data_IF_864072883992
#
_entry.id   IF_864072883992
#
_cell.length_a   1.000
_cell.length_b   1.000
_cell.length_c   1.000
_cell.angle_alpha   90.00
_cell.angle_beta   90.00
_cell.angle_gamma   90.00
#
_symmetry.space_group_name_H-M   'P 1'
#
loop_
_entity.id
_entity.type
_entity.pdbx_description
1 polymer ?
#
# COMPACT_ATOMS: atom_id res chain seq x y z
N UNK A 1 -41.04 -45.79 17.75
CA UNK A 1 -39.44 -45.21 17.18
C UNK A 1 -39.60 -44.80 15.67
N UNK A 2 -40.41 -45.21 14.68
CA UNK A 2 -40.45 -44.19 13.60
C UNK A 2 -40.77 -42.99 13.61
N UNK A 3 -41.78 -42.43 14.64
CA UNK A 3 -41.91 -41.05 14.76
C UNK A 3 -40.91 -40.48 14.98
N UNK A 4 -39.93 -40.68 16.22
CA UNK A 4 -38.58 -40.46 17.06
C UNK A 4 -37.83 -40.03 16.05
N UNK A 5 -37.73 -40.90 14.66
CA UNK A 5 -36.47 -41.27 13.91
C UNK A 5 -37.07 -40.18 13.01
N UNK A 6 -37.91 -39.80 12.75
CA UNK A 6 -38.98 -38.70 11.76
C UNK A 6 -38.33 -37.45 11.99
N UNK A 7 -38.85 -37.09 13.65
CA UNK A 7 -39.05 -36.57 14.32
C UNK A 7 -37.18 -35.62 14.13
N UNK A 8 -36.64 -36.83 14.44
CA UNK A 8 -34.94 -36.30 14.31
C UNK A 8 -34.34 -36.09 13.63
N UNK A 9 -34.72 -36.60 11.91
CA UNK A 9 -34.31 -36.27 10.97
C UNK A 9 -35.17 -34.74 10.32
N UNK A 10 -36.30 -34.47 10.76
CA UNK A 10 -37.00 -33.29 10.10
C UNK A 10 -36.27 -32.12 11.10
N UNK A 11 -35.57 -32.38 12.42
CA UNK A 11 -34.59 -31.31 13.29
C UNK A 11 -33.36 -31.18 12.51
N UNK A 12 -32.85 -32.36 11.95
CA UNK A 12 -31.51 -32.35 11.31
C UNK A 12 -31.83 -31.85 9.65
N UNK A 13 -32.87 -32.07 9.30
CA UNK A 13 -32.79 -30.60 8.02
C UNK A 13 -33.42 -29.65 8.57
N UNK A 14 -34.20 -29.28 9.50
CA UNK A 14 -33.82 -27.62 10.01
C UNK A 14 -33.31 -27.28 10.45
N UNK A 15 -31.84 -28.00 10.65
CA UNK A 15 -30.25 -27.16 10.70
C UNK A 15 -30.01 -27.00 9.22
N UNK A 16 -30.78 -25.48 8.83
CA UNK A 16 -30.52 -24.49 7.71
C UNK A 16 -29.01 -24.09 8.00
N UNK A 17 -27.88 -24.75 7.57
CA UNK A 17 -26.63 -24.13 7.78
C UNK A 17 -26.87 -22.28 8.07
N UNK A 18 -26.78 -21.73 8.94
CA UNK A 18 -27.29 -20.25 8.89
C UNK A 18 -25.82 -19.82 8.02
N UNK A 19 -26.33 -19.06 7.00
CA UNK A 19 -24.97 -18.30 6.67
C UNK A 19 -24.48 -16.48 7.26
N UNK A 20 -23.64 -16.72 7.76
CA UNK A 20 -23.05 -15.48 8.33
C UNK A 20 -22.44 -14.56 7.46
N UNK A 21 -21.85 -15.31 6.30
CA UNK A 21 -21.26 -14.32 5.57
C UNK A 21 -21.75 -12.83 5.35
N UNK A 22 -21.48 -11.85 5.14
CA UNK A 22 -22.44 -10.16 4.96
C UNK A 22 -23.02 -10.29 3.63
N UNK A 23 -24.01 -9.57 3.34
CA UNK A 23 -24.98 -9.89 2.23
C UNK A 23 -25.35 -8.31 1.78
N UNK A 24 -25.38 -7.80 0.74
CA UNK A 24 -25.86 -6.77 -0.05
C UNK A 24 -26.85 -6.67 -0.79
N UNK A 25 -27.93 -6.89 -0.65
CA UNK A 25 -29.13 -6.93 -1.46
C UNK A 25 -28.96 -6.31 -2.76
N UNK A 26 -29.75 -6.59 -3.47
CA UNK A 26 -30.22 -6.05 -5.01
C UNK A 26 -31.05 -5.04 -4.90
N UNK A 27 -30.66 -3.50 -5.71
CA UNK A 27 -31.91 -2.54 -5.75
C UNK A 27 -31.62 -2.50 -4.26
N UNK A 28 -30.54 -2.14 -3.27
CA UNK A 28 -30.37 -1.60 -2.05
C UNK A 28 -29.28 -0.72 -1.96
N UNK A 29 -29.31 0.17 -1.76
CA UNK A 29 -27.76 1.00 -1.39
C UNK A 29 -27.50 0.86 0.25
N UNK A 30 -26.36 0.16 1.04
CA UNK A 30 -25.53 0.10 2.19
C UNK A 30 -25.00 1.54 2.40
N UNK A 31 -25.30 2.57 3.50
CA UNK A 31 -24.86 3.62 3.72
C UNK A 31 -23.71 3.38 5.44
N UNK A 32 -22.73 3.26 5.33
CA UNK A 32 -22.02 2.98 6.54
C UNK A 32 -20.94 4.22 6.63
N UNK A 33 -20.72 4.85 8.00
CA UNK A 33 -19.91 5.86 8.21
C UNK A 33 -18.24 5.18 8.35
N UNK A 34 -17.57 5.73 7.73
CA UNK A 34 -16.14 5.36 7.64
C UNK A 34 -15.12 6.11 8.68
N UNK A 35 -14.14 5.20 9.33
CA UNK A 35 -13.16 5.81 9.82
C UNK A 35 -12.05 5.46 9.93
N UNK A 36 -10.71 6.03 9.52
CA UNK A 36 -9.50 5.35 9.02
C UNK A 36 -7.96 6.24 9.62
N UNK A 37 -7.54 5.67 10.35
CA UNK A 37 -6.72 6.63 11.21
C UNK A 37 -5.10 5.33 11.02
N UNK A 38 -4.23 6.27 10.36
CA UNK A 38 -2.77 5.81 10.70
C UNK A 38 -1.80 6.38 11.13
N UNK A 39 -0.98 5.76 12.46
CA UNK A 39 -0.17 6.47 13.46
C UNK A 39 1.39 5.59 13.32
N UNK A 40 2.26 6.60 12.96
CA UNK A 40 3.95 6.18 13.08
C UNK A 40 4.80 6.97 14.16
N UNK A 41 5.38 5.85 15.00
CA UNK A 41 6.19 6.94 15.55
C UNK A 41 6.59 6.25 17.22
N UNK A 42 7.14 6.62 18.18
CA UNK A 42 7.21 5.48 19.33
C UNK A 42 5.88 5.33 19.78
N UNK A 43 5.71 4.25 20.87
CA UNK A 43 4.52 3.87 21.56
C UNK A 43 4.18 4.85 22.65
N UNK A 44 5.54 5.61 23.66
CA UNK A 44 4.99 6.11 24.46
C UNK A 44 4.01 7.64 24.47
N UNK A 45 3.55 7.57 25.03
CA UNK A 45 2.59 8.92 25.32
C UNK A 45 3.55 10.06 25.35
N UNK A 46 3.16 11.07 25.19
CA UNK A 46 4.05 12.64 25.57
C UNK A 46 5.38 12.72 24.07
N UNK A 47 5.29 11.50 23.58
CA UNK A 47 6.43 11.80 22.07
C UNK A 47 5.57 12.12 20.98
N UNK A 48 6.30 12.46 19.98
CA UNK A 48 6.09 12.82 18.62
C UNK A 48 5.69 11.76 17.88
N UNK A 49 4.08 11.85 17.56
CA UNK A 49 4.05 10.43 16.30
C UNK A 49 3.43 11.81 14.83
N UNK A 50 3.62 11.25 13.86
CA UNK A 50 3.14 11.67 12.70
C UNK A 50 2.31 10.58 12.03
N UNK A 51 1.08 11.46 10.99
CA UNK A 51 0.14 10.36 10.55
C UNK A 51 -0.97 10.86 9.78
N UNK A 52 -2.26 9.85 9.69
CA UNK A 52 -3.31 10.27 8.74
C UNK A 52 -4.55 9.67 9.30
N UNK A 53 -5.24 10.75 9.09
CA UNK A 53 -6.83 10.21 9.13
C UNK A 53 -7.72 10.51 7.93
N UNK A 54 -8.69 9.41 7.80
CA UNK A 54 -9.44 9.76 6.34
C UNK A 54 -10.78 9.56 7.14
N UNK A 55 -11.56 10.37 6.56
CA UNK A 55 -13.21 10.30 7.27
C UNK A 55 -13.95 10.40 6.28
N UNK A 56 -15.26 9.27 6.02
CA UNK A 56 -15.81 9.38 4.99
C UNK A 56 -17.01 8.90 4.77
N UNK A 57 -18.30 8.52 4.28
CA UNK A 57 -19.35 7.73 4.11
C UNK A 57 -19.16 6.52 3.05
N UNK A 58 -19.49 5.66 3.50
CA UNK A 58 -18.95 4.42 2.13
C UNK A 58 -20.32 4.12 1.71
N UNK A 59 -20.87 3.79 0.63
CA UNK A 59 -22.20 3.25 0.13
C UNK A 59 -21.50 1.61 -0.63
N UNK A 60 -22.23 1.10 -0.67
CA UNK A 60 -22.13 -0.22 -0.79
C UNK A 60 -23.78 -0.69 -1.77
N UNK A 61 -23.69 -1.07 -2.88
CA UNK A 61 -24.91 -1.38 -3.63
C UNK A 61 -24.66 -2.50 -4.50
N UNK A 62 -25.01 -3.84 -4.38
CA UNK A 62 -25.20 -4.81 -5.99
C UNK A 62 -26.03 -4.13 -7.23
N UNK A 63 -25.06 -4.55 -8.10
CA UNK A 63 -25.32 -3.88 -9.50
C UNK A 63 -25.29 -5.21 -10.85
N UNK A 64 -25.07 -6.77 -10.47
CA UNK A 64 -24.96 -7.35 -10.89
C UNK A 64 -24.80 -8.71 -10.42
N UNK A 65 -24.90 -10.43 -10.71
CA UNK A 65 -24.69 -11.45 -9.58
C UNK A 65 -23.09 -11.07 -8.89
N UNK A 66 -23.01 -11.15 -7.67
CA UNK A 66 -21.45 -11.67 -7.46
C UNK A 66 -20.97 -9.85 -7.45
N UNK A 67 -21.89 -9.10 -8.31
CA UNK A 67 -20.87 -7.97 -8.68
C UNK A 67 -21.34 -6.65 -7.70
N UNK A 68 -20.36 -5.68 -7.29
CA UNK A 68 -20.84 -5.01 -6.27
C UNK A 68 -19.90 -3.61 -6.68
N UNK A 69 -20.64 -1.89 -6.13
CA UNK A 69 -19.93 -0.96 -6.51
C UNK A 69 -19.76 -0.63 -5.02
N UNK A 70 -18.64 0.01 -4.89
CA UNK A 70 -18.10 0.89 -3.30
C UNK A 70 -17.83 2.64 -4.27
N UNK A 71 -18.48 3.32 -3.29
CA UNK A 71 -18.37 4.50 -3.40
C UNK A 71 -18.06 5.04 -2.22
N UNK A 72 -16.92 6.07 -1.98
CA UNK A 72 -16.68 7.11 -0.92
C UNK A 72 -17.66 8.04 -1.33
N UNK A 73 -18.76 8.97 -0.52
CA UNK A 73 -19.62 9.65 0.13
C UNK A 73 -18.26 11.02 0.72
N UNK A 74 -18.21 12.21 0.66
CA UNK A 74 -17.61 13.35 0.67
C UNK A 74 -16.22 12.88 1.99
N UNK A 75 -15.29 12.32 1.05
CA UNK A 75 -14.10 12.16 1.85
C UNK A 75 -13.28 12.88 2.58
N UNK A 76 -13.08 13.04 3.50
CA UNK A 76 -12.19 14.11 4.25
C UNK A 76 -10.71 13.41 4.91
N UNK A 77 -9.64 14.37 4.72
CA UNK A 77 -7.95 14.01 5.12
C UNK A 77 -7.87 14.72 5.87
N UNK A 78 -6.96 14.38 6.82
CA UNK A 78 -6.14 14.94 8.23
C UNK A 78 -5.11 14.80 8.59
N UNK A 79 -4.10 15.36 8.74
CA UNK A 79 -2.50 14.97 9.21
C UNK A 79 -2.74 15.27 10.46
N UNK A 80 -2.11 14.37 10.99
CA UNK A 80 -1.30 14.78 12.47
C UNK A 80 0.34 14.95 12.68
N UNK A 81 1.06 15.72 13.57
CA UNK A 81 2.06 16.11 13.44
C UNK A 81 2.27 16.45 14.89
N UNK A 82 2.51 15.51 15.74
CA UNK A 82 2.52 16.03 17.56
C UNK A 82 2.60 14.83 18.07
N UNK A 83 2.24 15.93 19.82
CA UNK A 83 2.75 14.79 20.90
C UNK A 83 1.57 14.29 21.07
N UNK A 84 1.74 13.05 21.37
CA UNK A 84 0.74 11.81 21.01
C UNK A 84 0.45 11.74 22.34
N UNK A 85 -0.80 11.41 23.33
CA UNK A 85 -2.13 11.56 22.27
C UNK A 85 -2.66 12.95 22.31
N UNK A 86 -2.22 13.94 22.54
CA UNK A 86 -2.25 15.39 23.41
C UNK A 86 -3.16 16.39 21.90
N UNK A 87 -2.46 15.59 20.61
CA UNK A 87 -2.32 16.82 19.83
C UNK A 87 -3.86 16.61 19.21
N UNK A 88 -4.14 17.43 18.23
CA UNK A 88 -5.36 17.46 17.24
C UNK A 88 -4.97 17.25 15.94
N UNK A 89 -6.04 16.35 15.20
CA UNK A 89 -5.35 15.96 13.64
C UNK A 89 -6.31 17.10 12.99
N UNK A 90 -5.20 17.95 11.83
CA UNK A 90 -5.43 18.89 11.31
C UNK A 90 -6.33 18.66 9.98
N UNK A 91 -6.77 19.33 9.35
CA UNK A 91 -7.30 19.29 8.08
C UNK A 91 -6.65 19.11 7.20
N UNK A 92 -6.32 17.74 6.43
CA UNK A 92 -5.68 18.04 4.78
C UNK A 92 -6.03 19.01 3.98
N UNK A 93 -6.91 19.94 4.11
CA UNK A 93 -7.54 20.87 2.68
C UNK A 93 -7.30 20.53 1.46
N UNK A 94 -5.57 20.62 1.16
CA UNK A 94 -5.09 20.32 -0.20
C UNK A 94 -4.79 19.30 -0.72
N UNK A 95 -4.83 18.56 0.24
CA UNK A 95 -4.61 17.19 -0.32
C UNK A 95 -6.08 16.76 -0.50
N UNK A 96 -6.38 16.63 0.05
CA UNK A 96 -8.23 16.37 0.20
C UNK A 96 -9.01 16.81 -0.91
N UNK A 97 -8.62 17.83 -1.33
CA UNK A 97 -8.94 18.73 -2.59
C UNK A 97 -8.03 17.94 -3.98
N UNK A 98 -7.34 17.58 -3.97
CA UNK A 98 -6.27 17.12 -4.68
C UNK A 98 -6.70 15.40 -5.24
N UNK A 99 -7.34 14.81 -4.38
CA UNK A 99 -7.75 13.48 -4.09
C UNK A 99 -9.35 13.35 -4.79
N UNK A 100 -9.88 14.10 -4.33
CA UNK A 100 -11.60 13.92 -3.83
C UNK A 100 -12.35 14.00 -5.36
N UNK A 101 -11.91 14.12 -6.65
CA UNK A 101 -12.36 13.48 -7.43
C UNK A 101 -12.08 11.81 -7.94
N UNK A 102 -10.88 11.23 -7.53
CA UNK A 102 -10.75 9.68 -7.65
C UNK A 102 -10.99 9.21 -6.46
N UNK A 103 -11.26 9.68 -5.23
CA UNK A 103 -11.85 9.34 -3.98
C UNK A 103 -13.08 8.75 -4.24
N UNK A 104 -13.88 9.88 -4.18
CA UNK A 104 -15.05 9.60 -4.87
C UNK A 104 -15.80 8.95 -6.12
N UNK A 105 -14.74 8.48 -7.20
CA UNK A 105 -15.09 7.22 -8.00
C UNK A 105 -15.50 6.26 -7.69
N UNK A 106 -16.49 5.96 -8.39
CA UNK A 106 -17.17 4.24 -7.45
C UNK A 106 -15.85 3.70 -8.07
N UNK A 107 -15.82 1.86 -7.36
CA UNK A 107 -15.13 1.32 -8.24
C UNK A 107 -16.24 -0.11 -8.23
N UNK A 108 -15.82 -0.93 -9.14
CA UNK A 108 -16.16 -2.31 -8.68
C UNK A 108 -15.75 -2.98 -7.64
N UNK A 109 -15.92 -4.20 -7.84
CA UNK A 109 -15.46 -5.38 -7.16
C UNK A 109 -16.66 -6.58 -7.34
N UNK A 110 -15.80 -8.00 -7.56
CA UNK A 110 -16.27 -9.64 -6.92
C UNK A 110 -16.70 -9.89 -5.39
N UNK A 111 -17.79 -10.00 -5.53
CA UNK A 111 -17.78 -10.65 -3.59
C UNK A 111 -18.98 -11.45 -3.79
N UNK A 112 -18.56 -12.77 -2.94
CA UNK A 112 -19.66 -13.75 -3.20
C UNK A 112 -19.26 -14.54 -1.50
N UNK A 113 -20.03 -14.95 -0.89
CA UNK A 113 -20.22 -15.78 0.46
C UNK A 113 -18.89 -14.94 1.41
N UNK A 114 -18.97 -13.66 1.66
CA UNK A 114 -17.33 -13.33 2.31
C UNK A 114 -16.52 -12.41 1.34
N UNK A 115 -16.10 -13.39 0.48
CA UNK A 115 -14.51 -13.29 -0.78
C UNK A 115 -15.08 -12.54 -1.71
N UNK A 116 -14.20 -11.30 -1.46
CA UNK A 116 -13.76 -10.48 -2.41
C UNK A 116 -12.62 -10.82 -3.36
N UNK A 117 -13.29 -10.99 -4.92
CA UNK A 117 -12.75 -11.28 -5.95
C UNK A 117 -11.67 -10.27 -6.42
N UNK A 118 -12.15 -10.11 -8.13
CA UNK A 118 -11.69 -8.95 -9.03
C UNK A 118 -12.20 -7.46 -8.55
N UNK A 119 -11.06 -6.87 -8.75
CA UNK A 119 -11.28 -5.26 -8.10
C UNK A 119 -11.22 -5.18 -9.47
N UNK A 120 -12.53 -3.58 -9.80
CA UNK A 120 -12.14 -3.17 -11.14
C UNK A 120 -12.32 -1.79 -11.10
N UNK A 121 -11.51 -0.85 -11.72
CA UNK A 121 -12.19 0.95 -11.70
C UNK A 121 -11.48 1.23 -12.58
N UNK A 122 -11.91 3.00 -13.32
CA UNK A 122 -11.54 3.70 -14.52
C UNK A 122 -9.96 3.79 -13.72
N UNK A 123 -9.68 4.16 -15.49
CA UNK A 123 -8.14 4.47 -15.70
C UNK A 123 -7.65 5.68 -14.51
N UNK A 124 -8.82 6.72 -14.50
CA UNK A 124 -8.52 8.28 -13.97
C UNK A 124 -8.52 7.87 -12.35
N UNK A 125 -8.94 6.46 -11.83
CA UNK A 125 -7.92 6.33 -10.66
C UNK A 125 -6.96 5.25 -10.65
N UNK A 126 -6.12 6.51 -9.95
CA UNK A 126 -4.78 5.92 -10.00
C UNK A 126 -4.73 4.55 -8.54
N UNK A 127 -3.45 3.79 -8.39
CA UNK A 127 -3.34 2.98 -7.71
C UNK A 127 -3.53 2.91 -6.18
N UNK A 128 -2.78 4.26 -5.99
CA UNK A 128 -3.21 4.85 -5.04
C UNK A 128 -3.61 4.89 -4.23
N UNK A 129 -5.27 5.66 -4.77
CA UNK A 129 -6.54 5.93 -4.40
C UNK A 129 -6.94 3.78 -4.66
N UNK A 130 -6.88 3.22 -5.52
CA UNK A 130 -7.72 2.35 -5.55
C UNK A 130 -7.22 1.54 -4.42
N UNK A 131 -5.84 1.66 -3.88
CA UNK A 131 -5.15 0.80 -2.37
C UNK A 131 -6.10 1.35 -1.47
N UNK A 132 -6.38 2.72 -1.05
CA UNK A 132 -7.45 2.95 -0.06
C UNK A 132 -8.71 2.49 -0.36
N UNK A 133 -9.03 1.93 -1.32
CA UNK A 133 -10.53 1.38 -1.59
C UNK A 133 -10.46 -0.23 -1.34
N UNK A 134 -9.00 -0.78 -1.22
CA UNK A 134 -8.72 -1.84 -1.22
C UNK A 134 -8.69 -2.31 -0.03
N UNK A 135 -7.99 -1.07 1.09
CA UNK A 135 -8.32 -1.34 2.38
C UNK A 135 -9.83 -1.52 3.33
N UNK A 136 -10.64 -0.72 2.63
CA UNK A 136 -11.94 -0.67 2.93
C UNK A 136 -12.66 -2.10 2.81
N UNK A 137 -12.24 -2.71 1.29
CA UNK A 137 -12.61 -4.11 0.89
C UNK A 137 -11.95 -5.07 2.22
N UNK A 138 -11.38 -4.75 2.41
CA UNK A 138 -10.24 -5.77 3.44
C UNK A 138 -11.09 -6.11 4.87
N UNK A 139 -11.85 -5.71 5.15
CA UNK A 139 -12.81 -5.02 6.10
C UNK A 139 -14.03 -6.33 5.91
N UNK A 140 -14.40 -6.30 4.62
CA UNK A 140 -15.36 -7.11 3.82
C UNK A 140 -14.99 -8.50 3.73
N UNK A 141 -13.48 -8.83 3.76
CA UNK A 141 -13.21 -9.96 3.09
C UNK A 141 -13.27 -10.82 4.85
N UNK A 142 -14.25 -11.60 4.62
CA UNK A 142 -14.64 -12.94 5.56
C UNK A 142 -15.25 -14.08 4.95
N UNK A 143 -13.87 -15.35 4.94
CA UNK A 143 -13.75 -16.35 4.89
C UNK A 143 -15.27 -17.66 5.45
N UNK A 144 -16.30 -16.77 6.01
CA UNK A 144 -16.97 -17.78 7.23
C UNK A 144 -17.02 -19.31 6.99
N UNK A 145 -16.39 -19.82 7.82
CA UNK A 145 -17.12 -21.32 7.55
C UNK A 145 -18.61 -21.67 8.06
N UNK A 146 -19.31 -22.14 7.47
CA UNK A 146 -20.65 -23.05 7.86
C UNK A 146 -20.94 -23.78 8.97
N UNK A 147 -19.35 -24.30 9.16
CA UNK A 147 -19.29 -26.12 9.84
C UNK A 147 -18.47 -25.73 11.28
N UNK A 148 -17.69 -24.29 11.44
CA UNK A 148 -17.08 -24.23 12.81
C UNK A 148 -17.31 -22.94 13.27
N UNK A 149 -16.85 -22.41 14.44
CA UNK A 149 -17.31 -21.60 14.96
C UNK A 149 -15.97 -20.72 15.59
N UNK A 150 -14.90 -21.61 15.80
CA UNK A 150 -13.36 -21.65 15.75
C UNK A 150 -12.64 -22.01 14.89
N UNK A 151 -11.77 -21.40 14.28
CA UNK A 151 -11.14 -22.23 13.22
C UNK A 151 -9.82 -21.03 12.19
N UNK A 152 -8.85 -21.55 12.10
CA UNK A 152 -7.83 -20.85 11.17
C UNK A 152 -8.25 -21.46 9.66
N UNK A 153 -7.33 -20.18 8.76
CA UNK A 153 -7.13 -20.94 7.59
C UNK A 153 -6.07 -19.72 6.95
N UNK A 154 -5.33 -19.86 5.83
CA UNK A 154 -4.90 -18.83 4.70
C UNK A 154 -5.63 -18.24 4.30
N UNK A 155 -5.55 -16.49 4.49
CA UNK A 155 -6.73 -15.69 4.23
C UNK A 155 -6.01 -14.62 2.97
N UNK A 156 -6.63 -14.60 1.59
CA UNK A 156 -6.19 -13.70 0.90
C UNK A 156 -6.80 -11.71 1.73
N UNK A 157 -5.63 -10.72 1.56
CA UNK A 157 -6.43 -9.23 2.23
C UNK A 157 -5.37 -8.56 1.47
N UNK A 158 -5.76 -7.34 1.83
CA UNK A 158 -4.73 -6.04 1.02
C UNK A 158 -3.13 -6.19 1.57
N UNK A 159 -2.24 -6.65 2.68
CA UNK A 159 -1.16 -7.33 2.98
C UNK A 159 -0.73 -8.85 2.31
N UNK A 160 -1.45 -9.47 1.47
CA UNK A 160 -1.63 -10.76 0.83
C UNK A 160 -2.27 -12.01 1.39
N UNK A 161 -1.68 -13.17 1.16
CA UNK A 161 -2.22 -14.49 2.32
C UNK A 161 -1.58 -14.66 3.18
N UNK A 162 -2.54 -14.26 4.32
CA UNK A 162 -1.83 -14.77 6.02
C UNK A 162 -2.52 -15.59 6.32
N UNK A 163 -1.58 -16.05 7.67
CA UNK A 163 -2.80 -17.08 8.10
C UNK A 163 -3.71 -16.60 9.53
N UNK A 164 -4.76 -16.79 8.53
CA UNK A 164 -5.64 -15.75 10.03
C UNK A 164 -6.42 -16.82 10.85
N UNK A 165 -6.90 -16.36 11.95
CA UNK A 165 -7.80 -17.05 13.10
C UNK A 165 -9.69 -16.14 13.23
N UNK A 166 -9.99 -17.46 12.96
CA UNK A 166 -11.40 -16.57 13.12
C UNK A 166 -12.26 -17.42 14.94
N UNK A 167 -13.00 -16.64 15.29
CA UNK A 167 -13.92 -17.03 16.67
C UNK A 167 -15.33 -16.57 16.30
N UNK A 168 -16.32 -17.11 16.25
CA UNK A 168 -17.43 -16.58 16.24
C UNK A 168 -18.20 -17.23 17.24
N UNK A 169 -19.28 -15.74 17.97
CA UNK A 169 -20.43 -16.37 19.01
C UNK A 169 -21.61 -15.83 18.76
N UNK A 170 -22.82 -15.90 18.51
CA UNK A 170 -24.25 -15.87 18.73
C UNK A 170 -25.12 -15.41 19.91
N UNK A 171 -25.08 -13.86 20.58
CA UNK A 171 -26.29 -13.52 21.27
C UNK A 171 -27.69 -13.68 20.40
N UNK A 172 -28.04 -14.91 20.57
CA UNK A 172 -29.55 -15.28 20.39
C UNK A 172 -30.44 -14.30 21.07
N UNK A 173 -30.23 -13.75 22.20
CA UNK A 173 -31.16 -12.57 22.81
C UNK A 173 -31.08 -11.50 22.31
N UNK A 174 -29.82 -11.24 21.79
CA UNK A 174 -29.43 -9.53 21.38
C UNK A 174 -29.61 -9.79 20.11
N UNK A 175 -30.17 -10.91 19.15
CA UNK A 175 -29.74 -11.20 17.49
C UNK A 175 -28.72 -10.59 16.86
N UNK A 176 -27.56 -10.70 17.57
CA UNK A 176 -26.05 -10.27 17.25
C UNK A 176 -25.62 -11.49 16.89
N UNK A 177 -24.27 -11.26 16.23
CA UNK A 177 -23.08 -11.97 15.78
C UNK A 177 -21.76 -11.07 16.29
N UNK A 178 -21.40 -11.97 17.24
CA UNK A 178 -19.83 -11.33 17.24
C UNK A 178 -18.63 -12.13 16.36
N UNK A 179 -17.74 -11.70 15.68
CA UNK A 179 -17.11 -12.30 14.98
C UNK A 179 -15.67 -11.48 15.47
N UNK A 180 -14.63 -12.44 15.79
CA UNK A 180 -13.08 -11.74 16.04
C UNK A 180 -12.42 -12.70 14.98
N UNK A 181 -11.56 -12.24 13.86
CA UNK A 181 -10.75 -12.50 12.91
C UNK A 181 -9.48 -11.50 13.27
N UNK A 182 -8.42 -12.47 13.70
CA UNK A 182 -7.20 -12.21 13.83
C UNK A 182 -5.91 -12.63 12.76
N UNK A 183 -5.54 -11.45 12.38
CA UNK A 183 -3.79 -11.93 10.72
C UNK A 183 -2.81 -11.82 11.91
N UNK A 184 -1.62 -13.03 11.53
CA UNK A 184 -0.72 -13.19 11.87
C UNK A 184 0.18 -12.97 10.41
N UNK A 185 0.84 -11.34 10.17
CA UNK A 185 1.41 -11.08 9.45
C UNK A 185 2.70 -11.16 9.46
N UNK A 186 3.10 -11.71 10.31
CA UNK A 186 5.00 -12.73 10.40
C UNK A 186 4.61 -14.15 9.98
N UNK A 187 3.20 -14.49 9.36
CA UNK A 187 3.14 -16.38 9.20
C UNK A 187 1.87 -15.91 7.75
N UNK A 188 2.73 -15.18 6.58
CA UNK A 188 2.14 -15.57 5.20
C UNK A 188 2.45 -16.38 4.35
N UNK A 189 1.28 -16.89 3.56
CA UNK A 189 1.91 -17.13 2.17
C UNK A 189 2.76 -16.84 1.09
N UNK A 190 1.79 -15.84 0.97
CA UNK A 190 2.09 -14.78 0.55
C UNK A 190 2.09 -13.19 0.81
N UNK A 191 3.27 -13.03 1.35
CA UNK A 191 3.40 -11.67 1.89
C UNK A 191 3.98 -9.97 0.96
N UNK A 192 2.75 -9.29 0.45
CA UNK A 192 2.94 -8.20 0.00
C UNK A 192 3.91 -7.13 0.61
N UNK A 193 5.00 -7.24 -0.27
CA UNK A 193 6.55 -6.23 0.44
C UNK A 193 7.41 -6.19 -0.57
N UNK A 194 8.17 -5.17 -0.21
CA UNK A 194 9.47 -4.39 -1.37
C UNK A 194 10.12 -4.24 -0.75
N UNK A 195 11.45 -5.20 -0.54
CA UNK A 195 12.49 -4.66 -0.13
C UNK A 195 13.63 -4.08 -1.20
N UNK A 196 14.94 -2.93 -0.81
CA UNK A 196 15.11 -2.48 -1.63
C UNK A 196 16.92 -2.02 -1.23
N UNK A 197 17.49 -2.68 -1.95
CA UNK A 197 18.93 -2.35 -1.06
C UNK A 197 19.53 -3.60 -0.50
N UNK A 198 18.26 -4.82 -0.60
CA UNK A 198 18.61 -5.92 0.14
C UNK A 198 19.35 -7.52 -0.39
N UNK A 199 19.78 -7.28 -1.83
CA UNK A 199 20.04 -8.12 -2.80
C UNK A 199 21.73 -8.94 -2.30
N UNK A 200 22.18 -8.44 -1.43
CA UNK A 200 23.37 -9.24 -0.35
C UNK A 200 23.21 -9.92 0.47
N UNK A 201 22.09 -9.27 1.12
CA UNK A 201 21.81 -9.70 2.75
C UNK A 201 21.39 -11.35 2.51
N UNK A 202 21.99 -12.19 3.52
CA UNK A 202 21.82 -13.94 3.71
C UNK A 202 20.89 -13.81 5.00
N UNK A 203 19.71 -15.23 4.53
CA UNK A 203 19.36 -15.87 5.66
C UNK A 203 19.77 -15.98 6.63
N UNK A 204 19.87 -15.31 8.08
CA UNK A 204 20.26 -16.22 9.37
C UNK A 204 19.03 -16.48 9.97
N UNK A 205 18.56 -17.93 9.58
CA UNK A 205 18.16 -18.49 10.42
C UNK A 205 17.90 -18.74 11.96
N UNK A 206 19.31 -18.81 12.30
CA UNK A 206 19.00 -18.50 13.90
C UNK A 206 18.93 -17.69 14.67
N UNK A 207 19.31 -16.23 13.73
CA UNK A 207 19.13 -14.88 14.28
C UNK A 207 17.35 -14.52 14.06
N UNK A 208 17.03 -15.14 13.15
CA UNK A 208 15.18 -15.18 13.04
C UNK A 208 14.54 -15.52 14.27
N UNK A 209 15.26 -17.01 14.44
CA UNK A 209 14.45 -17.59 15.96
C UNK A 209 14.40 -16.82 17.12
N UNK A 210 16.04 -16.29 17.26
CA UNK A 210 16.48 -15.32 18.35
C UNK A 210 15.03 -13.82 18.51
N UNK A 211 14.91 -13.37 17.18
CA UNK A 211 13.80 -12.09 17.11
C UNK A 211 13.28 -11.58 15.96
N UNK A 212 12.52 -11.42 14.97
CA UNK A 212 12.78 -10.55 13.90
C UNK A 212 12.02 -9.30 13.98
N UNK A 213 12.96 -8.41 13.05
CA UNK A 213 13.06 -6.91 13.33
C UNK A 213 12.00 -6.48 12.89
N UNK A 214 11.24 -6.82 12.17
CA UNK A 214 9.56 -6.27 11.35
C UNK A 214 8.45 -7.65 12.02
N UNK A 215 7.24 -6.83 12.89
CA UNK A 215 6.46 -8.03 13.22
C UNK A 215 5.02 -6.94 12.76
N UNK A 216 4.10 -7.87 12.33
CA UNK A 216 2.84 -7.40 12.62
C UNK A 216 1.82 -8.16 13.02
N UNK A 217 0.75 -7.94 13.42
CA UNK A 217 -0.77 -8.20 13.82
C UNK A 217 -1.68 -7.45 13.18
N UNK A 218 -3.15 -8.44 12.72
CA UNK A 218 -4.22 -7.17 13.01
C UNK A 218 -5.13 -7.87 13.56
N UNK A 219 -6.30 -7.03 14.63
CA UNK A 219 -7.27 -7.80 15.31
C UNK A 219 -8.76 -7.10 14.27
N UNK A 220 -9.48 -7.92 14.12
CA UNK A 220 -11.00 -7.09 13.72
C UNK A 220 -11.80 -7.63 14.16
N UNK A 221 -12.80 -6.83 14.98
CA UNK A 221 -14.14 -7.59 15.69
C UNK A 221 -15.27 -6.56 14.85
N UNK A 222 -16.01 -7.61 14.92
CA UNK A 222 -17.28 -7.22 13.64
C UNK A 222 -18.58 -7.67 15.20
N UNK A 223 -19.31 -6.88 15.01
CA UNK A 223 -20.87 -6.83 15.70
C UNK A 223 -21.61 -7.16 14.33
N UNK A 224 -22.30 -8.30 13.96
CA UNK A 224 -23.06 -8.13 12.82
C UNK A 224 -25.08 -8.65 13.11
N UNK A 225 -25.87 -8.53 12.47
CA UNK A 225 -27.11 -8.81 12.78
C UNK A 225 -27.66 -9.44 11.72
N UNK A 226 -28.01 -10.85 11.96
CA UNK A 226 -28.60 -11.68 11.56
C UNK A 226 -29.42 -11.52 10.60
N UNK A 227 -29.33 -12.19 8.84
CA UNK A 227 -30.94 -11.79 8.15
C UNK A 227 -31.48 -13.35 7.61
N UNK A 228 -32.16 -13.26 6.52
CA UNK A 228 -32.97 -13.90 5.90
C UNK A 228 -31.95 -14.82 5.19
N UNK A 229 -30.46 -14.47 4.73
CA UNK A 229 -29.91 -14.76 3.62
C UNK A 229 -28.46 -14.54 4.15
N UNK A 230 -27.96 -14.09 4.94
CA UNK A 230 -26.83 -13.87 5.58
C UNK A 230 -26.57 -12.83 6.23
N UNK A 231 -26.08 -12.25 6.84
CA UNK A 231 -25.93 -11.04 8.09
C UNK A 231 -25.40 -9.62 7.33
N UNK A 232 -25.79 -8.39 8.22
CA UNK A 232 -25.58 -7.52 8.47
C UNK A 232 -24.57 -7.01 9.15
N UNK A 233 -23.21 -6.02 8.43
CA UNK A 233 -22.70 -5.73 9.43
C UNK A 233 -23.00 -4.55 10.33
N UNK A 234 -23.26 -4.41 11.53
CA UNK A 234 -23.88 -3.50 12.42
C UNK A 234 -22.47 -2.29 12.03
N UNK A 235 -20.77 -2.94 13.06
CA UNK A 235 -20.15 -2.53 13.30
C UNK A 235 -18.64 -3.27 13.32
N UNK A 236 -18.06 -2.87 12.69
CA UNK A 236 -16.29 -3.39 12.14
C UNK A 236 -15.77 -2.34 12.76
N UNK A 237 -14.21 -2.78 13.76
CA UNK A 237 -13.33 -2.05 13.90
C UNK A 237 -12.05 -2.74 13.87
N UNK A 238 -11.19 -2.41 13.44
CA UNK A 238 -9.75 -2.95 12.64
C UNK A 238 -8.84 -2.49 13.44
N UNK A 239 -7.66 -3.09 14.20
CA UNK A 239 -6.81 -2.45 14.92
C UNK A 239 -5.33 -3.45 14.29
N UNK A 240 -4.24 -3.05 13.89
CA UNK A 240 -3.29 -3.35 12.73
C UNK A 240 -2.08 -2.54 14.01
N UNK A 241 -1.10 -3.49 13.59
CA UNK A 241 0.17 -2.77 14.24
C UNK A 241 1.43 -3.57 13.39
N UNK A 242 2.20 -2.78 13.31
CA UNK A 242 3.20 -2.99 12.74
C UNK A 242 4.61 -2.78 13.97
N UNK A 243 6.04 -3.11 14.29
CA UNK A 243 6.71 -2.86 15.11
C UNK A 243 7.59 -3.25 14.91
N UNK A 244 9.12 -2.37 14.60
CA UNK A 244 9.73 -2.09 14.06
C UNK A 244 11.15 -2.10 14.68
N UNK A 245 12.46 -3.14 15.55
CA UNK A 245 12.60 -3.30 16.36
C UNK A 245 14.12 -3.86 15.72
N UNK A 246 14.85 -2.32 15.91
CA UNK A 246 16.81 -2.70 14.84
C UNK A 246 17.51 -3.65 15.75
N UNK A 247 17.36 -3.65 17.65
CA UNK A 247 17.93 -4.40 18.25
C UNK A 247 16.88 -4.96 19.10
N UNK A 248 17.75 -5.89 20.41
CA UNK A 248 16.20 -6.02 21.51
C UNK A 248 15.19 -5.49 21.89
N UNK A 249 13.83 -5.77 22.12
CA UNK A 249 12.43 -5.31 22.42
C UNK A 249 12.46 -4.17 23.33
N UNK A 250 13.60 -5.25 24.26
CA UNK A 250 13.82 -4.45 25.49
C UNK A 250 14.65 -2.82 25.34
N UNK A 251 14.99 -2.60 24.25
CA UNK A 251 15.27 -0.93 23.75
C UNK A 251 14.27 -0.26 23.37
N UNK A 252 13.21 -0.43 23.34
CA UNK A 252 11.92 0.03 22.51
C UNK A 252 11.84 -0.32 20.90
N UNK A 253 10.95 -0.30 20.55
CA UNK A 253 10.51 -0.38 19.57
C UNK A 253 9.78 0.75 18.80
N UNK A 254 10.37 1.08 17.23
CA UNK A 254 8.94 2.12 16.99
C UNK A 254 7.64 1.39 16.09
N UNK A 255 6.84 1.99 16.29
CA UNK A 255 5.38 1.68 15.87
C UNK A 255 4.34 2.22 14.84
N UNK A 256 3.87 1.26 14.27
CA UNK A 256 2.85 2.07 13.11
C UNK A 256 1.60 1.31 13.82
N UNK A 257 0.54 2.27 13.60
CA UNK A 257 -0.77 1.26 14.41
C UNK A 257 -1.30 2.59 13.38
N UNK A 258 -2.36 1.10 12.70
CA UNK A 258 -3.52 1.66 11.72
C UNK A 258 -5.04 1.05 12.41
N UNK A 259 -5.78 1.95 12.45
CA UNK A 259 -7.46 1.88 13.64
C UNK A 259 -7.95 2.11 11.89
N UNK A 260 -9.37 1.38 11.96
CA UNK A 260 -10.19 1.45 11.01
C UNK A 260 -11.48 1.10 11.70
N UNK A 261 -12.53 2.16 11.69
CA UNK A 261 -14.10 1.70 12.12
C UNK A 261 -15.11 1.60 10.62
N UNK A 262 -15.77 1.06 10.44
CA UNK A 262 -16.75 0.66 9.81
C UNK A 262 -18.12 0.36 10.53
N UNK A 263 -19.36 1.82 10.66
CA UNK A 263 -20.72 1.70 11.44
C UNK A 263 -21.83 1.56 10.30
N UNK A 264 -22.67 0.91 10.14
CA UNK A 264 -23.83 1.24 9.66
C UNK A 264 -24.73 2.04 9.93
N UNK A 265 -25.07 2.99 8.63
CA UNK A 265 -26.07 4.06 9.17
C UNK A 265 -27.17 3.61 9.00
N UNK A 266 -27.73 3.29 7.49
CA UNK A 266 -29.52 2.86 6.97
C UNK A 266 -29.43 2.27 5.66
N UNK A 267 -30.02 1.60 4.92
CA UNK A 267 -30.21 0.93 3.73
C UNK A 267 -31.40 2.21 3.19
N UNK A 268 -30.60 2.93 2.18
CA UNK A 268 -31.15 3.50 0.81
C UNK A 268 -31.85 2.79 -0.46
N UNK A 269 -32.88 3.04 -0.96
CA UNK A 269 -33.38 2.62 -2.53
C UNK A 269 -32.87 3.12 -3.51
N UNK A 270 -31.58 4.45 -3.15
CA UNK A 270 -31.24 5.24 -4.03
C UNK A 270 -30.20 4.58 -4.91
N UNK A 271 -30.09 3.59 -6.17
CA UNK A 271 -28.92 3.27 -6.66
C UNK A 271 -27.37 4.12 -6.76
N UNK A 272 -26.34 3.17 -6.62
CA UNK A 272 -25.17 4.03 -6.51
C UNK A 272 -25.27 4.71 -8.41
N UNK A 273 -25.15 5.69 -8.97
CA UNK A 273 -25.16 5.53 -10.36
C UNK A 273 -23.74 5.42 -10.56
N UNK A 274 -23.27 4.19 -11.39
CA UNK A 274 -22.08 4.12 -12.69
C UNK A 274 -21.63 5.63 -13.10
N UNK A 275 -20.31 5.38 -12.82
CA UNK A 275 -19.44 6.47 -13.65
C UNK A 275 -19.67 6.47 -14.81
N UNK A 276 -19.68 7.09 -15.55
CA UNK A 276 -19.74 6.77 -17.46
C UNK A 276 -17.71 6.79 -17.58
N UNK A 277 -17.50 5.81 -17.49
CA UNK A 277 -16.31 5.57 -17.77
C UNK A 277 -15.78 3.58 -17.99
N UNK A 278 -15.24 3.56 -18.76
CA UNK A 278 -14.88 2.13 -19.29
C UNK A 278 -13.54 1.38 -17.42
N UNK A 279 -14.59 0.87 -17.17
CA UNK A 279 -14.32 -0.38 -15.95
C UNK A 279 -13.27 -1.35 -16.39
N UNK A 280 -11.65 -0.78 -15.95
CA UNK A 280 -10.75 -1.86 -16.02
C UNK A 280 -10.55 -2.80 -15.10
N UNK A 281 -9.71 -4.61 -15.33
CA UNK A 281 -9.46 -4.81 -14.58
C UNK A 281 -8.25 -4.38 -13.74
N UNK A 282 -8.07 -4.76 -12.27
CA UNK A 282 -7.37 -3.79 -11.71
C UNK A 282 -6.64 -4.84 -10.30
N UNK A 283 -6.45 -6.07 -10.38
CA UNK A 283 -6.17 -6.76 -9.53
C UNK A 283 -7.48 -7.74 -8.96
N UNK A 284 -6.56 -7.69 -8.01
CA UNK A 284 -7.46 -8.30 -6.16
C UNK A 284 -7.44 -7.02 -5.09
N UNK A 285 -8.05 -7.61 -4.14
CA UNK A 285 -8.23 -7.30 -2.53
C UNK A 285 -6.51 -7.00 -2.28
N UNK A 286 -5.49 -7.67 -2.66
CA UNK A 286 -4.09 -7.21 -2.46
C UNK A 286 -3.92 -6.16 -3.35
N UNK A 287 -2.85 -5.49 -2.19
CA UNK A 287 -1.88 -4.03 -2.21
C UNK A 287 -1.34 -4.23 -3.38
N UNK A 288 -1.31 -3.61 -4.45
CA UNK A 288 -0.90 -2.98 -5.64
C UNK A 288 0.35 -1.85 -5.27
N UNK A 289 1.65 -2.36 -5.34
CA UNK A 289 3.03 -1.03 -5.63
C UNK A 289 2.73 -0.34 -6.92
N UNK A 290 2.44 1.24 -6.47
CA UNK A 290 2.44 2.09 -7.58
C UNK A 290 3.97 2.64 -7.86
N UNK A 291 4.35 3.96 -8.67
CA UNK A 291 5.42 4.56 -8.37
C UNK A 291 6.01 4.95 -7.03
N UNK A 292 5.65 5.09 -5.81
CA UNK A 292 5.97 5.28 -4.90
C UNK A 292 7.39 4.18 -4.71
N UNK A 293 7.44 3.18 -5.23
CA UNK A 293 9.17 2.45 -5.15
C UNK A 293 9.98 2.40 -5.34
N UNK A 294 9.92 4.07 -6.11
CA UNK A 294 11.75 4.91 -6.57
C UNK A 294 11.75 5.80 -5.33
N UNK A 295 10.40 6.25 -4.39
CA UNK A 295 10.41 7.58 -3.56
C UNK A 295 11.32 6.74 -2.37
N UNK A 296 12.88 7.33 -2.09
CA UNK A 296 13.24 7.10 -0.70
C UNK A 296 13.00 7.81 0.19
N UNK A 297 11.73 8.20 0.92
CA UNK A 297 11.44 8.67 2.21
C UNK A 297 12.37 9.48 2.87
N UNK A 298 12.93 9.69 2.98
CA UNK A 298 14.30 10.75 3.61
C UNK A 298 13.64 12.26 3.73
N UNK A 299 13.50 12.46 2.54
CA UNK A 299 12.65 13.71 2.86
C UNK A 299 11.55 13.60 1.31
N UNK A 300 10.50 14.46 1.80
CA UNK A 300 9.35 14.54 1.27
C UNK A 300 9.44 15.84 0.07
N UNK A 301 9.46 16.08 -1.16
CA UNK A 301 9.78 16.54 -2.13
C UNK A 301 8.64 17.37 -2.90
N UNK A 302 8.01 18.55 -2.85
CA UNK A 302 7.05 19.03 -3.54
C UNK A 302 7.60 19.57 -5.13
N UNK A 303 7.69 18.18 -5.78
CA UNK A 303 7.89 18.69 -6.96
C UNK A 303 6.91 19.15 -7.93
N UNK A 304 7.56 20.25 -8.55
CA UNK A 304 6.10 21.16 -9.24
C UNK A 304 6.67 20.97 -10.82
N UNK A 305 7.90 21.29 -11.07
CA UNK A 305 8.87 20.98 -12.16
C UNK A 305 10.09 20.26 -12.19
N UNK A 306 10.12 19.05 -12.13
CA UNK A 306 10.99 17.89 -11.67
C UNK A 306 12.65 18.19 -12.43
N UNK A 307 13.06 19.11 -13.65
CA UNK A 307 13.72 19.63 -14.59
C UNK A 307 14.14 21.17 -13.60
N UNK A 308 13.46 21.92 -13.92
CA UNK A 308 13.58 23.29 -12.83
C UNK A 308 14.44 23.07 -12.04
N UNK A 309 13.71 22.15 -11.07
CA UNK A 309 14.48 22.36 -9.10
C UNK A 309 15.68 21.00 -9.36
N UNK A 310 15.93 20.58 -10.56
CA UNK A 310 16.98 19.91 -10.30
C UNK A 310 17.97 20.32 -10.77
N UNK A 311 18.00 21.37 -11.70
CA UNK A 311 19.08 22.19 -12.15
C UNK A 311 19.29 23.07 -10.73
N UNK A 312 18.25 23.51 -10.26
CA UNK A 312 18.37 24.78 -8.79
C UNK A 312 19.18 23.97 -8.05
N UNK A 313 19.00 22.49 -7.46
CA UNK A 313 20.03 21.88 -6.94
C UNK A 313 21.05 21.70 -7.31
N UNK A 314 21.52 21.54 -8.67
CA UNK A 314 22.68 20.93 -9.28
C UNK A 314 23.50 22.27 -8.81
N UNK A 315 22.81 23.40 -9.24
CA UNK A 315 23.96 24.70 -9.16
C UNK A 315 23.89 25.02 -7.52
N UNK A 316 23.33 24.75 -6.61
CA UNK A 316 23.41 24.74 -5.06
C UNK A 316 24.86 24.03 -4.73
N UNK A 317 24.63 22.30 -5.23
CA UNK A 317 25.73 21.38 -4.91
C UNK A 317 26.73 21.94 -5.44
N UNK A 318 26.84 22.66 -6.94
CA UNK A 318 28.39 23.04 -7.09
C UNK A 318 29.25 24.41 -6.24
N UNK A 319 27.65 25.59 -6.15
CA UNK A 319 28.38 26.37 -5.40
C UNK A 319 28.60 26.17 -4.07
N UNK A 320 28.24 25.21 -3.67
CA UNK A 320 28.49 25.52 -1.69
C UNK A 320 29.37 24.31 -1.30
N UNK A 321 30.06 23.53 -2.04
CA UNK A 321 30.36 22.28 -2.02
C UNK A 321 32.41 22.63 -2.58
N UNK A 322 32.80 23.72 -3.10
CA UNK A 322 34.05 24.00 -3.96
C UNK A 322 35.36 23.50 -3.23
N UNK A 323 35.40 24.20 -1.62
CA UNK A 323 36.55 24.24 -0.76
C UNK A 323 35.87 22.99 0.15
N UNK A 324 35.15 23.22 1.07
CA UNK A 324 34.51 22.25 2.04
C UNK A 324 33.24 21.37 1.72
N UNK A 325 33.00 20.50 2.11
CA UNK A 325 31.53 20.21 1.84
C UNK A 325 30.54 20.77 3.11
N UNK A 326 29.93 20.79 2.04
CA UNK A 326 28.70 22.05 2.82
C UNK A 326 27.49 21.00 3.95
N UNK A 327 26.98 21.11 4.50
CA UNK A 327 26.21 20.64 6.00
C UNK A 327 25.11 20.02 5.15
N UNK A 328 24.63 20.63 4.25
CA UNK A 328 23.34 20.47 3.89
C UNK A 328 23.35 19.25 2.56
N UNK A 329 24.72 19.27 2.12
CA UNK A 329 24.89 18.86 0.91
C UNK A 329 24.73 16.82 0.60
N UNK A 330 24.78 16.21 1.30
CA UNK A 330 24.29 15.23 1.78
C UNK A 330 22.44 14.88 1.07
N UNK A 331 21.96 15.84 2.08
CA UNK A 331 20.31 16.61 1.97
C UNK A 331 19.83 16.56 0.45
N UNK A 332 20.65 17.73 -0.26
CA UNK A 332 20.75 18.08 -1.38
C UNK A 332 20.86 17.31 -2.56
N UNK A 333 22.10 16.68 -2.08
CA UNK A 333 22.25 15.30 -3.39
C UNK A 333 21.00 14.50 -3.43
N UNK A 334 20.27 13.82 -2.23
CA UNK A 334 19.82 12.93 -2.30
C UNK A 334 18.11 13.81 -2.67
N UNK A 335 17.87 14.74 -2.76
CA UNK A 335 17.03 15.21 -3.42
C UNK A 335 17.26 15.29 -5.09
N UNK A 336 18.32 15.83 -5.33
CA UNK A 336 18.87 15.47 -6.56
C UNK A 336 18.16 14.20 -7.19
N UNK A 337 18.91 13.13 -6.91
CA UNK A 337 18.46 12.07 -7.06
C UNK A 337 16.68 11.84 -7.18
N UNK A 338 16.16 12.06 -6.28
CA UNK A 338 14.56 11.92 -5.96
C UNK A 338 14.20 12.37 -7.46
N UNK A 339 14.67 13.97 -7.66
CA UNK A 339 14.28 14.83 -8.84
C UNK A 339 14.33 14.19 -10.07
N UNK A 340 15.72 13.37 -10.58
CA UNK A 340 16.13 12.68 -11.60
C UNK A 340 15.16 10.87 -11.43
N UNK A 341 14.81 10.68 -10.19
CA UNK A 341 13.93 9.19 -10.17
C UNK A 341 12.50 9.47 -10.92
N UNK A 342 12.25 10.96 -11.30
CA UNK A 342 11.22 11.54 -11.20
C UNK A 342 11.01 11.90 -12.81
N UNK A 343 12.22 12.83 -13.52
CA UNK A 343 12.43 13.19 -14.27
C UNK A 343 12.47 12.29 -14.98
N UNK A 344 11.41 12.88 -16.27
CA UNK A 344 11.47 11.92 -17.68
C UNK A 344 12.82 11.46 -18.30
N UNK A 345 13.05 10.23 -19.85
CA UNK A 345 14.59 10.14 -19.77
C UNK A 345 15.07 11.60 -21.06
N UNK A 346 14.27 12.16 -21.54
CA UNK A 346 14.39 13.50 -22.25
C UNK A 346 14.59 14.70 -21.60
N UNK A 347 14.25 15.06 -20.22
CA UNK A 347 14.51 15.53 -19.20
C UNK A 347 15.82 15.41 -18.44
N UNK A 348 16.06 14.04 -18.11
CA UNK A 348 18.30 13.81 -17.53
C UNK A 348 18.59 14.50 -18.80
N UNK A 349 18.48 13.94 -20.12
CA UNK A 349 19.12 14.15 -21.35
C UNK A 349 19.72 15.97 -21.24
N UNK A 350 18.23 16.72 -21.21
CA UNK A 350 18.24 17.84 -21.17
C UNK A 350 19.49 18.41 -20.68
N UNK A 351 19.39 17.87 -19.28
CA UNK A 351 20.46 18.41 -17.91
C UNK A 351 21.52 18.01 -18.56
N UNK A 352 21.59 16.40 -18.96
CA UNK A 352 23.26 16.67 -19.31
C UNK A 352 23.82 17.50 -20.96
N UNK A 353 22.68 17.55 -21.68
CA UNK A 353 23.45 18.59 -22.74
C UNK A 353 23.92 19.95 -22.03
N UNK A 354 22.68 20.43 -21.31
CA UNK A 354 23.04 21.61 -20.69
C UNK A 354 24.25 21.75 -20.03
N UNK A 355 24.73 21.04 -19.39
CA UNK A 355 26.01 20.84 -18.06
C UNK A 355 27.41 20.01 -18.53
N UNK A 356 27.34 19.05 -19.78
CA UNK A 356 28.15 18.27 -19.46
C UNK A 356 29.80 18.88 -20.26
N UNK A 357 29.82 20.46 -20.59
CA UNK A 357 31.03 21.27 -20.97
C UNK A 357 31.47 21.31 -19.48
N UNK A 358 30.82 21.52 -18.68
CA UNK A 358 30.82 22.22 -16.93
C UNK A 358 31.98 21.28 -16.26
N UNK A 359 32.89 21.10 -15.95
CA UNK A 359 33.12 19.66 -15.40
C UNK A 359 32.80 19.61 -13.81
N UNK A 360 32.60 20.63 -12.93
CA UNK A 360 31.92 20.14 -11.74
C UNK A 360 30.92 19.44 -11.50
N UNK A 361 30.10 20.49 -12.57
CA UNK A 361 28.37 20.20 -12.47
C UNK A 361 28.35 18.80 -13.63
N UNK A 362 29.27 18.43 -14.43
CA UNK A 362 29.30 17.08 -14.95
C UNK A 362 29.44 16.12 -14.05
N UNK A 363 30.67 16.24 -13.35
CA UNK A 363 30.50 15.09 -12.33
C UNK A 363 29.42 15.14 -11.07
N UNK A 364 29.22 15.81 -10.67
CA UNK A 364 27.69 15.83 -9.81
C UNK A 364 26.37 15.13 -10.51
N UNK A 365 26.52 14.78 -12.01
CA UNK A 365 25.39 14.24 -12.70
C UNK A 365 25.72 13.09 -12.90
N UNK A 366 27.07 12.45 -13.26
CA UNK A 366 27.51 11.34 -12.98
C UNK A 366 27.56 10.51 -11.73
N UNK A 367 27.82 11.61 -10.97
CA UNK A 367 27.69 10.70 -9.67
C UNK A 367 26.26 10.25 -8.91
N UNK A 368 24.87 11.14 -9.68
CA UNK A 368 24.22 10.73 -9.22
C UNK A 368 22.69 10.31 -10.12
N UNK A 369 23.03 9.56 -11.45
CA UNK A 369 23.11 8.98 -12.12
C UNK A 369 22.52 7.71 -11.70
N UNK A 370 23.40 7.24 -11.29
CA UNK A 370 24.22 5.62 -10.98
C UNK A 370 22.46 5.61 -9.59
N UNK A 371 22.82 6.00 -8.99
CA UNK A 371 21.36 6.11 -7.93
C UNK A 371 19.95 6.31 -8.10
N UNK A 372 19.82 6.92 -9.33
CA UNK A 372 18.49 6.47 -9.97
C UNK A 372 17.71 5.45 -9.41
N UNK A 373 18.63 4.32 -9.59
CA UNK A 373 18.48 2.42 -9.76
C UNK A 373 17.18 1.98 -10.39
N UNK A 374 17.10 2.38 -11.99
CA UNK A 374 15.98 2.16 -12.83
C UNK A 374 17.32 2.00 -13.86
N UNK A 375 16.26 1.21 -15.25
CA UNK A 375 17.31 0.72 -16.37
C UNK A 375 17.17 2.14 -16.71
N UNK A 376 17.36 3.17 -16.93
CA UNK A 376 17.83 4.90 -17.51
C UNK A 376 18.93 5.11 -17.20
N UNK A 377 19.03 4.74 -15.85
CA UNK A 377 20.60 5.15 -15.72
C UNK A 377 21.58 4.42 -16.28
N UNK A 378 21.28 3.36 -16.89
CA UNK A 378 22.32 2.08 -17.09
C UNK A 378 22.42 2.50 -18.24
N UNK A 379 21.14 2.64 -19.04
CA UNK A 379 20.90 3.44 -20.62
C UNK A 379 21.85 4.20 -20.97
N UNK A 380 21.56 5.26 -19.79
CA UNK A 380 21.82 6.77 -20.27
C UNK A 380 23.91 6.61 -20.21
N UNK A 381 24.34 5.98 -19.06
CA UNK A 381 25.61 5.51 -18.85
C UNK A 381 26.41 4.81 -20.38
N UNK A 382 25.90 3.86 -20.91
CA UNK A 382 26.11 3.33 -21.89
C UNK A 382 25.84 3.84 -23.02
N UNK A 383 25.14 4.57 -23.57
CA UNK A 383 24.84 5.53 -24.17
C UNK A 383 26.14 6.59 -24.25
N UNK A 384 26.14 7.21 -23.66
CA UNK A 384 27.27 8.64 -23.53
C UNK A 384 28.92 7.74 -23.27
N UNK A 385 28.92 6.72 -23.10
CA UNK A 385 30.20 5.60 -23.62
C UNK A 385 30.29 5.98 -24.96
N UNK A 386 29.14 5.06 -25.41
CA UNK A 386 29.38 4.85 -26.92
C UNK A 386 29.40 5.98 -27.46
N UNK A 387 28.85 7.19 -27.60
CA UNK A 387 29.12 8.30 -28.12
C UNK A 387 30.38 8.93 -27.63
N UNK A 388 31.22 8.76 -27.18
CA UNK A 388 32.21 9.35 -26.69
C UNK A 388 32.11 10.58 -25.52
N UNK A 389 31.00 10.31 -25.04
CA UNK A 389 30.44 11.70 -24.57
C UNK A 389 30.83 11.68 -22.71
N UNK A 390 31.29 10.32 -22.34
CA UNK A 390 32.28 10.13 -21.32
C UNK A 390 33.27 9.37 -21.60
N UNK A 391 34.53 9.01 -20.80
CA UNK A 391 35.51 8.76 -20.72
C UNK A 391 36.34 7.42 -19.99
N UNK A 392 36.85 7.19 -20.10
CA UNK A 392 36.61 5.20 -19.86
C UNK A 392 36.82 5.17 -18.17
N UNK A 393 37.26 6.27 -17.35
CA UNK A 393 37.14 6.26 -16.11
C UNK A 393 35.84 6.69 -15.48
N UNK A 394 35.36 7.63 -15.57
CA UNK A 394 34.00 8.19 -16.01
C UNK A 394 33.20 7.16 -16.12
N UNK A 395 32.89 6.55 -16.90
CA UNK A 395 32.01 5.36 -17.62
C UNK A 395 32.34 4.39 -16.48
N UNK A 396 33.47 3.40 -16.26
CA UNK A 396 33.84 2.58 -15.12
C UNK A 396 33.32 3.08 -13.83
N UNK A 397 33.24 4.18 -13.23
CA UNK A 397 32.88 4.47 -12.16
C UNK A 397 31.79 4.44 -11.86
N UNK A 398 30.79 5.02 -12.73
CA UNK A 398 29.14 5.15 -12.68
C UNK A 398 28.75 4.02 -13.33
N UNK A 399 29.12 3.40 -14.02
CA UNK A 399 28.63 1.80 -14.55
C UNK A 399 28.23 0.98 -13.53
N UNK A 400 29.91 0.88 -13.03
CA UNK A 400 29.69 -0.38 -11.59
C UNK A 400 28.66 0.56 -10.53
N UNK A 401 28.85 1.27 -10.08
CA UNK A 401 27.84 2.11 -9.30
C UNK A 401 26.34 1.77 -9.41
N UNK A 402 26.14 1.99 -11.00
CA UNK A 402 24.92 1.45 -11.33
C UNK A 402 24.29 0.25 -11.57
N UNK A 403 25.57 -0.69 -11.78
CA UNK A 403 25.07 -2.07 -11.48
C UNK A 403 24.56 -2.33 -10.24
N UNK A 404 25.18 -2.14 -9.34
CA UNK A 404 24.84 -2.06 -8.01
C UNK A 404 23.70 -1.98 -7.44
N UNK A 405 23.24 -0.54 -7.98
CA UNK A 405 22.12 0.48 -7.67
C UNK A 405 20.41 -0.28 -8.68
N UNK A 406 20.77 -0.77 -9.80
CA UNK A 406 19.72 -1.18 -10.35
C UNK A 406 18.64 -2.45 -9.53
N UNK A 407 17.35 -2.08 -9.63
CA UNK A 407 16.97 -3.56 -9.76
C UNK A 407 17.12 -4.36 -11.03
N UNK A 408 17.56 -5.32 -10.74
CA UNK A 408 17.72 -6.55 -11.50
C UNK A 408 16.63 -7.16 -12.59
N UNK A 409 15.72 -6.67 -13.23
CA UNK A 409 15.25 -6.65 -14.34
C UNK A 409 15.35 -7.43 -15.50
N UNK A 410 14.11 -8.03 -15.89
CA UNK A 410 14.58 -8.38 -17.76
C UNK A 410 14.60 -7.18 -18.72
N UNK A 411 14.54 -5.57 -18.25
CA UNK A 411 14.61 -4.40 -19.28
C UNK A 411 16.53 -4.32 -18.70
N UNK A 412 16.71 -4.10 -17.95
CA UNK A 412 18.21 -4.23 -17.06
C UNK A 412 19.12 -4.90 -17.59
N UNK A 413 18.74 -6.32 -17.33
CA UNK A 413 19.18 -7.65 -17.82
C UNK A 413 19.42 -7.67 -19.59
N UNK A 414 18.84 -7.03 -20.25
CA UNK A 414 19.01 -7.00 -21.58
C UNK A 414 19.95 -6.09 -22.26
N UNK A 415 20.11 -5.13 -20.93
CA UNK A 415 20.90 -3.35 -21.49
C UNK A 415 22.40 -3.75 -21.30
N UNK A 416 22.25 -4.78 -19.76
CA UNK A 416 23.93 -5.70 -19.69
C UNK A 416 24.30 -6.95 -20.94
N UNK A 417 23.27 -7.38 -21.52
CA UNK A 417 23.55 -8.11 -22.43
C UNK A 417 24.44 -7.95 -23.68
N UNK A 418 25.34 -8.32 -23.76
CA UNK A 418 26.40 -8.50 -24.74
C UNK A 418 26.05 -9.38 -26.27
N UNK A 419 25.71 -8.87 -27.08
CA UNK A 419 25.23 -9.57 -28.35
C UNK A 419 26.21 -10.16 -28.69
N UNK A 420 27.75 -9.68 -28.97
CA UNK A 420 28.78 -10.06 -29.36
C UNK A 420 29.88 -9.97 -28.39
N UNK A 421 31.02 -10.96 -28.14
CA UNK A 421 32.37 -10.80 -27.27
C UNK A 421 33.06 -9.76 -27.79
N UNK A 422 33.11 -8.67 -27.26
CA UNK A 422 34.07 -7.71 -27.22
C UNK A 422 35.53 -8.41 -27.49
N UNK A 423 36.23 -8.82 -28.66
CA UNK A 423 37.34 -9.11 -29.27
C UNK A 423 37.75 -7.34 -28.70
N UNK A 424 38.83 -7.55 -27.37
CA UNK A 424 40.02 -6.56 -27.11
C UNK A 424 40.84 -7.16 -28.46
N UNK A 425 41.42 -6.11 -29.12
CA UNK A 425 42.47 -5.94 -30.09
C UNK A 425 43.73 -5.21 -29.74
#
# INVERSE_FOLDING_TARGET
>A
MRAVVLALTLALVASQHVNFAPEFAASKTYEYKYEALLLGGLPEEGLARAGVKVISKVLISAVAENTYLLKLVDPEIFEYSGVWPKDNFVPAAKLTSALAAQLSTPIKFEYANGVVGKVFAPTAVSETVLNVHRGILNILQLNIKKTQNVYELQEAGAQGVCKTHYVISEDAKAERIHLTKTKDLNNCQERIMKDFGLAYTEKCVECQQRGKALRGAAAYSYIMKPTATGALIMEATVTELHQFTPFNEMTGAAQMEAKQMLTFVEIKKTPIMLFDAKYVHRGSIQYEFATEILQTPIQLLKINNAHTQAVEILNHLVTYNMAQVHEDAPLKFVQFIQLLRMASSESIEAIWAEFKAKPAYRHWILDAVPSIGSPVAVRFIKDKFLAGDITIVEAAQALVAAVHMVTADLDTVKLVEVSKPLTFK
#
